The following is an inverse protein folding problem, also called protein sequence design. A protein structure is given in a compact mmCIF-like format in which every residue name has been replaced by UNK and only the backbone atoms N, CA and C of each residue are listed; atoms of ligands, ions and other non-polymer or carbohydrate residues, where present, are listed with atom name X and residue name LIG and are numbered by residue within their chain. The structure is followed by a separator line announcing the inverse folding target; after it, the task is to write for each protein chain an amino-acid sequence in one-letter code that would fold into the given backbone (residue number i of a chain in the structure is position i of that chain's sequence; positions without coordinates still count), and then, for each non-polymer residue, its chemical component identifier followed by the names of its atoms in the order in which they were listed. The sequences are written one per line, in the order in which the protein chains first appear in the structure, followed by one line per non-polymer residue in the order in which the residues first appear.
data_IF_867907270843
#
_entry.id   IF_867907270843
#
_cell.length_a   1.000
_cell.length_b   1.000
_cell.length_c   1.000
_cell.angle_alpha   90.00
_cell.angle_beta   90.00
_cell.angle_gamma   90.00
#
_symmetry.space_group_name_H-M   'P 1'
#
loop_
_entity.id
_entity.type
_entity.pdbx_description
1 polymer ?
#
# COMPACT_ATOMS: atom_id res chain seq x y z
N UNK A 1 16.53 35.76 -19.96
CA UNK A 1 17.10 35.47 -18.41
C UNK A 1 16.00 35.12 -18.13
N UNK A 2 15.78 33.90 -18.28
CA UNK A 2 14.25 33.13 -17.54
C UNK A 2 13.85 33.55 -16.13
N UNK A 3 12.92 33.37 -15.83
CA UNK A 3 12.69 33.81 -14.48
C UNK A 3 11.91 33.04 -13.96
N UNK A 4 12.80 31.72 -13.40
CA UNK A 4 12.23 30.78 -12.27
C UNK A 4 11.28 31.08 -11.09
N UNK A 5 9.91 30.78 -12.22
CA UNK A 5 8.52 30.47 -11.17
C UNK A 5 9.19 29.62 -10.05
N UNK A 6 9.32 30.20 -8.75
CA UNK A 6 9.30 29.25 -7.40
C UNK A 6 8.03 28.65 -6.77
N UNK A 7 7.76 27.33 -6.72
CA UNK A 7 6.83 26.21 -7.02
C UNK A 7 6.31 26.61 -5.26
N UNK A 8 5.45 27.40 -4.76
CA UNK A 8 5.56 27.09 -4.04
C UNK A 8 4.64 26.17 -2.91
N UNK A 9 5.72 25.59 -2.12
CA UNK A 9 4.97 24.63 -1.57
C UNK A 9 4.53 24.39 -0.57
N UNK A 10 3.00 23.55 -0.89
CA UNK A 10 1.71 23.86 -0.19
C UNK A 10 1.69 23.12 1.04
N UNK A 11 1.74 23.50 2.20
CA UNK A 11 2.33 22.86 3.90
C UNK A 11 1.06 23.31 4.13
N UNK A 12 0.32 21.47 4.26
CA UNK A 12 -0.68 21.42 5.44
C UNK A 12 -0.07 20.95 6.85
N UNK A 13 -1.22 22.05 7.61
CA UNK A 13 -1.11 21.71 9.04
C UNK A 13 -1.83 20.39 9.26
N UNK A 14 -1.43 18.95 9.71
CA UNK A 14 -2.00 17.91 10.59
C UNK A 14 -2.05 17.69 11.71
N UNK A 15 -2.82 17.39 12.74
CA UNK A 15 -2.26 17.48 14.02
C UNK A 15 -1.89 16.17 14.24
N UNK A 16 -0.95 15.92 14.92
CA UNK A 16 -0.13 14.08 14.83
C UNK A 16 -1.06 13.59 15.48
N UNK A 17 -1.63 13.40 16.15
CA UNK A 17 -2.66 12.79 16.65
C UNK A 17 -3.98 11.89 15.79
N UNK A 18 -3.91 13.12 15.08
CA UNK A 18 -5.14 12.28 13.61
C UNK A 18 -4.29 12.05 12.63
N UNK A 19 -3.39 12.23 12.49
CA UNK A 19 -2.22 11.40 11.54
C UNK A 19 -1.94 9.84 11.90
N UNK A 20 -1.43 9.65 13.10
CA UNK A 20 -0.62 8.12 13.36
C UNK A 20 -2.13 7.62 14.04
N UNK A 21 -3.23 7.96 14.27
CA UNK A 21 -4.38 7.17 14.07
C UNK A 21 -4.73 6.68 12.51
N UNK A 22 -4.59 7.46 11.82
CA UNK A 22 -5.03 7.28 10.48
C UNK A 22 -3.86 6.08 9.57
N UNK A 23 -2.54 6.67 10.23
CA UNK A 23 -1.53 6.13 9.69
C UNK A 23 -1.75 4.84 10.22
N UNK A 24 -1.62 4.22 11.16
CA UNK A 24 -1.93 3.02 12.04
C UNK A 24 -3.15 2.05 11.86
N UNK A 25 -4.47 3.04 11.50
CA UNK A 25 -5.30 2.09 11.17
C UNK A 25 -5.22 1.60 9.62
N UNK A 26 -4.36 2.54 8.46
CA UNK A 26 -3.99 2.16 7.35
C UNK A 26 -3.03 1.27 7.13
N UNK A 27 -2.08 0.95 8.12
CA UNK A 27 -1.68 -0.03 8.27
C UNK A 27 -1.48 -1.29 8.97
N UNK A 28 -3.06 -1.38 9.99
CA UNK A 28 -3.30 -2.65 10.39
C UNK A 28 -4.20 -3.14 9.43
N UNK A 29 -5.13 -2.26 8.81
CA UNK A 29 -6.08 -2.89 7.45
C UNK A 29 -5.35 -3.32 5.98
N UNK A 30 -3.95 -3.01 6.10
CA UNK A 30 -3.09 -3.08 4.49
C UNK A 30 -2.61 -5.09 5.18
N UNK A 31 -2.05 -4.87 6.36
CA UNK A 31 -1.38 -6.32 6.90
C UNK A 31 -2.76 -7.34 7.15
N UNK A 32 -3.62 -6.79 7.58
CA UNK A 32 -4.60 -7.70 7.92
C UNK A 32 -5.39 -8.39 6.25
N UNK A 33 -5.80 -7.30 5.62
CA UNK A 33 -6.20 -7.42 4.01
C UNK A 33 -5.47 -8.09 3.08
N UNK A 34 -4.22 -7.91 3.15
CA UNK A 34 -2.95 -8.12 2.14
C UNK A 34 -2.02 -9.16 2.54
N UNK A 35 -1.77 -9.57 3.41
CA UNK A 35 -0.42 -9.82 4.21
C UNK A 35 -0.71 -10.78 5.05
N UNK A 36 -1.98 -10.90 5.87
CA UNK A 36 -1.88 -12.42 7.30
C UNK A 36 -3.11 -13.26 7.02
N UNK A 37 -4.25 -12.69 6.51
CA UNK A 37 -5.45 -13.86 6.45
C UNK A 37 -5.33 -14.31 4.77
N UNK A 38 -5.62 -15.15 4.49
CA UNK A 38 -5.46 -16.51 3.51
C UNK A 38 -6.86 -15.83 3.40
N UNK A 39 -7.27 -15.88 2.07
CA UNK A 39 -8.38 -15.80 1.11
C UNK A 39 -9.66 -17.23 1.21
N UNK A 40 -10.72 -16.88 1.48
CA UNK A 40 -11.59 -17.85 2.15
C UNK A 40 -12.09 -18.73 0.65
N UNK A 41 -11.74 -18.13 -0.56
CA UNK A 41 -12.38 -19.17 -2.09
C UNK A 41 -11.21 -19.92 -2.15
N UNK A 42 -9.93 -19.56 -1.94
CA UNK A 42 -8.68 -20.55 -2.47
C UNK A 42 -7.74 -20.83 -1.23
N UNK A 43 -7.98 -20.49 -0.17
CA UNK A 43 -6.54 -20.82 1.14
C UNK A 43 -5.72 -20.37 0.62
N UNK A 44 -4.97 -19.35 -0.01
CA UNK A 44 -3.78 -18.66 -0.42
C UNK A 44 -3.34 -17.21 0.09
N UNK A 45 -2.16 -17.63 0.50
CA UNK A 45 -1.85 -16.17 0.96
C UNK A 45 -1.74 -15.39 -0.23
N UNK A 46 -1.80 -13.91 -0.42
CA UNK A 46 -1.21 -12.71 -1.39
C UNK A 46 -0.19 -13.38 -2.24
N UNK A 47 0.84 -13.93 -1.42
CA UNK A 47 2.39 -14.05 -2.13
C UNK A 47 2.47 -15.67 -2.86
N UNK A 48 1.57 -16.45 -2.07
CA UNK A 48 1.42 -17.54 -3.33
C UNK A 48 1.16 -17.60 -4.43
N UNK A 49 -0.56 -16.96 -4.18
CA UNK A 49 -1.10 -16.45 -5.62
C UNK A 49 -0.59 -15.43 -6.49
N UNK A 50 0.67 -14.89 -6.71
CA UNK A 50 1.10 -14.08 -6.86
C UNK A 50 2.42 -14.94 -7.70
N UNK A 51 2.96 -16.13 -7.10
CA UNK A 51 3.88 -17.36 -7.85
C UNK A 51 3.69 -17.92 -8.12
N UNK A 52 2.35 -18.36 -8.55
CA UNK A 52 1.35 -19.27 -9.17
C UNK A 52 1.27 -18.78 -10.37
N UNK A 53 0.76 -17.23 -10.60
CA UNK A 53 0.70 -16.99 -11.42
C UNK A 53 1.69 -16.52 -12.12
N UNK A 54 3.01 -16.08 -11.77
CA UNK A 54 4.00 -15.97 -12.41
C UNK A 54 4.36 -17.01 -13.23
N UNK A 55 4.17 -18.13 -12.29
CA UNK A 55 4.49 -19.86 -12.87
C UNK A 55 4.01 -19.80 -14.38
N UNK A 56 2.93 -19.68 -14.28
CA UNK A 56 1.72 -19.99 -15.17
C UNK A 56 2.45 -18.84 -16.36
N UNK A 57 2.85 -17.72 -16.44
CA UNK A 57 2.99 -16.79 -17.10
C UNK A 57 4.24 -17.04 -17.94
N UNK A 58 5.30 -18.11 -16.98
CA UNK A 58 6.66 -18.16 -17.62
C UNK A 58 6.72 -19.72 -18.11
N UNK A 59 5.39 -20.52 -17.94
CA UNK A 59 4.75 -21.34 -19.28
C UNK A 59 5.68 -22.73 -17.82
N UNK A 60 6.41 -22.84 -17.04
CA UNK A 60 6.60 -23.52 -16.59
C UNK A 60 5.72 -24.94 -15.68
#
# INVERSE_FOLDING_TARGET
MKEVKKQQERFEDKRILDELKTSYLTYAMSVIVSRALPDVRDGLKPSQRRILVAMNDLNL
#
